data_IF_031009799552
#
_entry.id   IF_031009799552
#
_cell.length_a   1.000
_cell.length_b   1.000
_cell.length_c   1.000
_cell.angle_alpha   90.00
_cell.angle_beta   90.00
_cell.angle_gamma   90.00
#
_symmetry.space_group_name_H-M   'P 1'
#
loop_
_entity.id
_entity.type
_entity.pdbx_description
1 polymer ?
#
# COMPACT_ATOMS: atom_id res chain seq x y z
N UNK A 1 -20.10 -16.55 9.93
CA UNK A 1 -18.96 -16.25 10.32
C UNK A 1 -18.42 -14.90 10.48
N UNK A 2 -18.44 -14.38 9.42
CA UNK A 2 -17.91 -12.93 9.39
C UNK A 2 -19.12 -11.51 10.09
N UNK A 3 -20.34 -11.98 9.89
CA UNK A 3 -21.76 -11.10 10.54
C UNK A 3 -21.04 -11.29 11.81
N UNK A 4 -20.81 -12.41 12.50
CA UNK A 4 -20.94 -13.13 14.50
C UNK A 4 -19.50 -12.32 14.42
N UNK A 5 -18.42 -12.27 13.60
CA UNK A 5 -17.03 -11.60 13.64
C UNK A 5 -17.31 -9.79 14.35
N UNK A 6 -18.26 -9.14 13.04
CA UNK A 6 -18.47 -8.17 13.23
C UNK A 6 -19.20 -7.82 13.95
N UNK A 7 -20.48 -8.45 14.97
CA UNK A 7 -20.87 -8.06 16.23
C UNK A 7 -20.13 -8.49 17.40
N UNK A 8 -18.95 -9.43 17.40
CA UNK A 8 -18.14 -9.63 18.58
C UNK A 8 -17.15 -8.33 18.66
N UNK A 9 -16.87 -7.73 17.44
CA UNK A 9 -15.85 -6.56 17.49
C UNK A 9 -16.99 -5.26 18.14
N UNK A 10 -18.02 -4.97 18.06
CA UNK A 10 -18.78 -4.09 18.79
C UNK A 10 -20.13 -3.39 17.62
N UNK A 11 -19.40 -3.92 16.31
CA UNK A 11 -20.11 -3.56 15.23
C UNK A 11 -22.02 -3.53 15.33
N UNK A 12 -22.72 -3.26 14.72
CA UNK A 12 -24.34 -3.25 14.58
C UNK A 12 -24.12 -3.84 12.94
N UNK A 13 -23.51 -5.12 12.64
CA UNK A 13 -23.69 -5.75 12.01
C UNK A 13 -24.67 -6.38 11.06
N UNK A 14 -25.60 -6.33 10.14
CA UNK A 14 -26.73 -6.40 9.23
C UNK A 14 -26.36 -7.39 7.85
N UNK A 15 -27.11 -8.14 7.68
CA UNK A 15 -26.56 -9.18 6.66
C UNK A 15 -27.57 -8.91 5.82
N UNK A 16 -27.13 -8.64 4.65
CA UNK A 16 -28.46 -8.82 3.10
C UNK A 16 -28.16 -9.83 2.13
N UNK A 17 -28.53 -10.02 1.64
CA UNK A 17 -28.44 -11.05 0.85
C UNK A 17 -29.14 -10.81 -0.75
N UNK A 18 -28.43 -10.45 -1.72
CA UNK A 18 -28.94 -10.16 -2.91
C UNK A 18 -28.87 -11.51 -3.90
N UNK A 19 -29.15 -11.36 -5.21
CA UNK A 19 -28.71 -12.60 -5.99
C UNK A 19 -27.70 -11.67 -7.35
N UNK A 20 -28.08 -10.66 -7.41
CA UNK A 20 -27.11 -10.19 -8.08
C UNK A 20 -27.48 -8.45 -7.72
N UNK A 21 -26.18 -7.40 -8.60
CA UNK A 21 -26.18 -6.75 -7.83
C UNK A 21 -26.87 -5.96 -9.04
N UNK A 22 -26.81 -6.46 -9.84
CA UNK A 22 -27.41 -5.83 -11.45
C UNK A 22 -28.82 -5.73 -11.62
N UNK A 23 -29.49 -6.73 -10.89
CA UNK A 23 -30.92 -7.27 -11.44
C UNK A 23 -31.74 -5.55 -10.64
N UNK A 24 -32.48 -5.40 -11.35
CA UNK A 24 -33.16 -4.10 -10.79
C UNK A 24 -34.36 -4.24 -9.37
N UNK A 25 -34.48 -5.42 -9.34
CA UNK A 25 -35.46 -5.71 -8.24
C UNK A 25 -34.30 -5.64 -7.10
N UNK A 26 -33.09 -6.13 -7.17
CA UNK A 26 -31.90 -6.39 -5.90
C UNK A 26 -31.51 -4.92 -5.74
N UNK A 27 -30.95 -4.02 -7.10
CA UNK A 27 -30.78 -2.21 -6.46
C UNK A 27 -31.87 -1.78 -6.15
N UNK A 28 -33.41 -1.76 -6.05
CA UNK A 28 -34.16 -0.91 -5.33
C UNK A 28 -34.30 -1.64 -4.10
N UNK A 29 -34.36 -2.94 -3.77
CA UNK A 29 -34.10 -2.87 -2.75
C UNK A 29 -33.20 -2.49 -1.70
N UNK A 30 -32.22 -3.14 -2.22
CA UNK A 30 -30.94 -2.54 -1.53
C UNK A 30 -30.64 -0.95 -1.37
N UNK A 31 -31.32 -0.08 -2.55
CA UNK A 31 -31.48 1.27 -2.08
C UNK A 31 -32.23 1.66 -1.12
N UNK A 32 -33.28 1.28 -1.33
CA UNK A 32 -34.48 1.51 0.19
C UNK A 32 -34.36 0.94 1.90
N UNK A 33 -33.00 -0.26 1.80
CA UNK A 33 -32.89 -0.86 2.74
C UNK A 33 -31.03 0.07 3.17
N UNK A 34 -30.44 0.57 2.36
CA UNK A 34 -29.29 1.64 2.22
C UNK A 34 -29.65 1.98 3.49
N UNK A 35 -30.40 3.52 2.63
CA UNK A 35 -30.79 4.62 3.32
C UNK A 35 -31.87 4.26 4.57
N UNK A 36 -32.55 3.30 4.15
CA UNK A 36 -33.11 2.99 6.00
C UNK A 36 -31.89 2.99 6.65
N UNK A 37 -30.92 2.06 6.55
CA UNK A 37 -29.71 2.08 7.88
C UNK A 37 -28.90 3.04 7.94
N UNK A 38 -28.05 3.63 6.91
CA UNK A 38 -27.60 4.67 7.06
C UNK A 38 -25.77 4.05 7.03
N UNK A 39 -25.90 3.02 6.56
CA UNK A 39 -24.30 2.76 7.24
C UNK A 39 -23.53 3.14 7.11
N UNK A 40 -22.50 3.36 8.17
CA UNK A 40 -21.10 4.00 8.36
C UNK A 40 -19.84 3.34 7.16
N UNK A 41 -20.03 1.53 7.00
CA UNK A 41 -18.95 0.83 6.15
C UNK A 41 -19.99 -0.03 5.43
N UNK A 42 -19.90 -0.97 4.38
CA UNK A 42 -20.32 -1.56 3.48
C UNK A 42 -19.16 -3.16 3.37
N UNK A 43 -19.32 -4.43 3.82
CA UNK A 43 -18.70 -5.56 3.62
C UNK A 43 -19.28 -5.95 2.27
N UNK A 44 -18.84 -6.42 1.16
CA UNK A 44 -19.45 -6.79 -0.02
C UNK A 44 -18.30 -8.53 -0.22
N UNK A 45 -19.32 -9.15 -0.27
CA UNK A 45 -18.83 -10.54 -0.99
C UNK A 45 -19.01 -11.00 -2.14
N UNK A 46 -19.99 -10.13 -2.37
CA UNK A 46 -20.32 -10.31 -4.08
C UNK A 46 -19.09 -10.55 -5.10
N UNK A 47 -19.49 -11.20 -6.18
CA UNK A 47 -18.30 -11.18 -7.08
C UNK A 47 -19.07 -10.15 -8.19
N UNK A 48 -18.00 -9.76 -9.28
CA UNK A 48 -18.40 -9.39 -10.28
C UNK A 48 -18.23 -7.34 -10.00
N UNK A 49 -18.49 -6.66 -10.99
CA UNK A 49 -18.61 -5.44 -10.90
C UNK A 49 -20.14 -5.47 -10.51
N UNK A 50 -21.04 -4.60 -9.25
CA UNK A 50 -22.34 -4.03 -9.49
C UNK A 50 -22.86 -2.92 -10.23
N UNK A 51 -21.94 -2.46 -11.25
CA UNK A 51 -22.10 -1.41 -12.16
C UNK A 51 -23.43 -1.79 -12.86
N UNK A 52 -24.04 -0.63 -13.04
CA UNK A 52 -24.89 -0.79 -14.24
C UNK A 52 -24.47 0.14 -15.73
N UNK A 53 -25.21 0.43 -16.56
CA UNK A 53 -24.36 0.89 -18.19
C UNK A 53 -24.77 2.27 -17.28
N UNK A 54 -25.70 3.19 -16.51
CA UNK A 54 -25.01 4.33 -15.78
C UNK A 54 -23.80 4.71 -15.12
N UNK A 55 -23.33 3.34 -15.24
CA UNK A 55 -22.07 3.52 -14.12
C UNK A 55 -22.01 3.82 -12.67
N UNK A 56 -23.75 3.50 -12.56
CA UNK A 56 -23.68 3.70 -10.52
C UNK A 56 -23.53 2.53 -10.38
N UNK A 57 -23.18 2.25 -9.11
CA UNK A 57 -23.49 1.04 -7.86
C UNK A 57 -24.30 1.33 -6.87
N UNK A 58 -25.12 0.32 -6.89
CA UNK A 58 -26.28 0.65 -5.45
C UNK A 58 -25.69 0.65 -4.24
N UNK A 59 -24.38 0.33 -4.39
CA UNK A 59 -23.72 0.38 -2.97
C UNK A 59 -22.75 1.43 -2.75
N UNK A 60 -23.04 2.62 -3.57
CA UNK A 60 -22.19 4.03 -3.60
C UNK A 60 -23.37 4.96 -3.17
N UNK A 61 -24.72 4.67 -3.03
CA UNK A 61 -25.68 5.79 -2.52
C UNK A 61 -25.25 5.92 -0.68
N UNK A 62 -24.72 5.42 -0.10
CA UNK A 62 -24.73 5.45 1.32
C UNK A 62 -23.28 6.60 1.30
N UNK A 63 -22.36 6.78 0.59
CA UNK A 63 -21.09 7.59 0.05
C UNK A 63 -20.48 7.09 1.67
N UNK A 64 -20.04 5.50 2.13
CA UNK A 64 -19.27 5.35 3.04
C UNK A 64 -18.31 4.01 1.93
N UNK A 65 -17.03 3.74 3.14
CA UNK A 65 -16.08 2.83 2.42
C UNK A 65 -16.96 1.49 2.07
N UNK A 66 -16.63 0.88 0.84
CA UNK A 66 -17.20 -0.60 0.45
C UNK A 66 -15.80 -1.47 0.31
N UNK A 67 -15.68 -2.39 1.45
CA UNK A 67 -14.98 -3.03 1.72
C UNK A 67 -15.32 -4.48 1.04
N UNK A 68 -14.19 -5.13 -0.18
CA UNK A 68 -14.34 -6.07 -1.10
C UNK A 68 -13.54 -7.26 -0.07
N UNK A 69 -14.59 -8.40 -0.04
CA UNK A 69 -13.54 -9.77 0.30
C UNK A 69 -13.54 -10.91 -0.60
N UNK A 70 -12.80 -11.70 -0.78
CA UNK A 70 -13.44 -12.76 -1.78
C UNK A 70 -13.67 -14.04 -1.01
N UNK A 71 -14.41 -14.83 -1.61
CA UNK A 71 -14.67 -16.29 -0.99
C UNK A 71 -13.76 -17.46 -2.78
N UNK A 72 -12.69 -17.56 -2.44
CA UNK A 72 -12.02 -18.39 -2.66
C UNK A 72 -12.62 -19.85 -3.43
N UNK A 73 -12.45 -20.14 -4.49
CA UNK A 73 -13.40 -21.42 -5.23
C UNK A 73 -12.38 -22.34 -4.60
N UNK A 74 -10.59 -22.30 -4.61
CA UNK A 74 -9.21 -22.68 -4.35
C UNK A 74 -9.83 -23.76 -2.81
N UNK A 75 -9.17 -24.62 -2.31
CA UNK A 75 -9.18 -25.57 -1.40
C UNK A 75 -8.16 -24.63 -0.44
N UNK A 76 -8.07 -24.07 1.08
CA UNK A 76 -7.56 -23.32 1.78
C UNK A 76 -5.77 -23.51 1.95
N UNK A 77 -5.61 -25.07 2.03
CA UNK A 77 -3.93 -25.63 1.75
C UNK A 77 -3.56 -24.53 0.45
N UNK A 78 -4.37 -25.07 -1.06
CA UNK A 78 -3.55 -24.59 -2.41
C UNK A 78 -3.51 -23.06 -2.40
N UNK A 79 -4.39 -22.54 -1.45
CA UNK A 79 -4.45 -20.84 -1.01
C UNK A 79 -2.56 -21.25 -0.26
N UNK A 80 -2.51 -21.92 1.03
CA UNK A 80 -1.87 -21.66 2.00
C UNK A 80 -0.53 -21.63 1.15
N UNK A 81 -0.23 -22.49 0.43
CA UNK A 81 0.63 -22.99 -0.41
C UNK A 81 1.47 -22.25 -1.58
N UNK A 82 0.59 -21.33 -2.01
CA UNK A 82 0.41 -20.63 -3.26
C UNK A 82 1.29 -18.89 -2.99
N UNK A 83 2.22 -18.44 -4.04
CA UNK A 83 2.34 -17.34 -3.44
C UNK A 83 1.89 -16.47 -4.58
N UNK A 84 1.09 -16.89 -5.50
CA UNK A 84 -0.16 -16.06 -6.39
C UNK A 84 -1.62 -15.55 -5.46
N UNK A 85 -1.74 -17.01 -4.62
CA UNK A 85 -2.86 -16.48 -3.24
C UNK A 85 -4.17 -16.96 -3.98
N UNK A 86 -4.55 -15.90 -5.01
CA UNK A 86 -5.97 -16.63 -5.81
C UNK A 86 -5.59 -17.40 -6.99
N UNK A 87 -6.31 -17.78 -7.42
CA UNK A 87 -6.47 -18.64 -8.95
C UNK A 87 -6.64 -17.54 -9.63
N UNK A 88 -6.47 -17.49 -10.82
CA UNK A 88 -6.92 -15.91 -11.88
C UNK A 88 -8.51 -16.14 -12.07
N UNK A 89 -8.99 -17.01 -11.98
CA UNK A 89 -11.11 -16.81 -12.04
C UNK A 89 -11.14 -16.06 -10.37
N UNK A 90 -10.41 -16.53 -9.72
CA UNK A 90 -11.23 -15.54 -8.31
C UNK A 90 -10.35 -14.29 -8.05
N UNK A 91 -9.47 -13.98 -8.60
CA UNK A 91 -8.49 -12.69 -9.25
C UNK A 91 -9.53 -11.54 -9.87
N UNK A 92 -9.95 -12.17 -10.96
CA UNK A 92 -10.62 -11.65 -11.66
C UNK A 92 -12.46 -11.22 -11.28
N UNK A 93 -12.48 -11.80 -10.58
CA UNK A 93 -14.00 -12.28 -10.15
C UNK A 93 -14.14 -11.49 -8.95
N UNK A 94 -13.29 -11.51 -7.78
CA UNK A 94 -13.20 -11.17 -6.48
C UNK A 94 -12.66 -9.68 -6.13
N UNK A 95 -11.85 -10.17 -7.39
CA UNK A 95 -10.69 -8.29 -6.65
C UNK A 95 -10.50 -7.42 -8.16
N UNK A 96 -10.57 -7.70 -9.02
CA UNK A 96 -10.19 -6.63 -10.26
C UNK A 96 -11.27 -6.08 -10.97
N UNK A 97 -12.85 -7.04 -11.07
CA UNK A 97 -13.89 -6.20 -11.56
C UNK A 97 -14.52 -5.68 -9.95
N UNK A 98 -14.44 -6.04 -8.65
CA UNK A 98 -15.21 -5.00 -7.84
C UNK A 98 -13.84 -3.48 -7.80
N UNK A 99 -12.94 -3.80 -8.19
CA UNK A 99 -12.06 -2.37 -8.13
C UNK A 99 -12.15 -1.38 -9.09
N UNK A 100 -12.48 -1.88 -10.16
CA UNK A 100 -13.58 -1.20 -10.87
C UNK A 100 -14.56 0.15 -10.54
N UNK A 101 -15.08 -1.04 -9.35
CA UNK A 101 -16.40 -0.02 -8.58
C UNK A 101 -15.80 0.55 -7.44
N UNK A 102 -14.38 1.28 -7.47
CA UNK A 102 -13.71 1.61 -6.38
C UNK A 102 -13.73 0.78 -4.96
N UNK A 103 -13.73 -0.19 -5.25
CA UNK A 103 -13.98 -1.00 -3.35
C UNK A 103 -12.59 -1.28 -3.27
N UNK A 104 -12.37 -1.06 -1.59
CA UNK A 104 -11.08 -1.49 -1.41
C UNK A 104 -11.27 -3.25 -0.90
N UNK A 105 -10.17 -3.77 -1.36
CA UNK A 105 -10.13 -4.97 -1.30
C UNK A 105 -9.29 -5.66 0.48
N UNK A 106 -10.04 -6.22 0.71
CA UNK A 106 -9.11 -6.50 2.32
C UNK A 106 -9.17 -8.01 2.45
N UNK A 107 -9.25 -8.77 1.81
CA UNK A 107 -8.52 -10.53 2.26
C UNK A 107 -10.01 -11.29 1.47
N UNK A 108 -9.26 -12.35 1.60
CA UNK A 108 -10.28 -13.83 1.49
C UNK A 108 -10.75 -14.06 2.76
N UNK A 109 -12.06 -14.36 3.02
CA UNK A 109 -12.83 -15.02 4.41
C UNK A 109 -13.44 -16.38 4.07
N UNK A 110 -12.83 -17.02 3.21
CA UNK A 110 -13.73 -18.69 3.03
C UNK A 110 -13.01 -19.35 1.59
N UNK A 111 -13.06 -20.44 2.17
CA UNK A 111 -12.31 -21.63 1.00
C UNK A 111 -13.29 -22.41 0.93
N UNK A 112 -13.28 -22.74 -0.13
CA UNK A 112 -13.84 -24.21 -0.60
C UNK A 112 -13.28 -25.60 0.04
N UNK A 113 -14.39 -26.59 0.38
CA UNK A 113 -13.93 -27.76 0.88
C UNK A 113 -14.31 -28.71 1.06
N UNK A 114 -14.25 -29.98 0.50
CA UNK A 114 -15.29 -30.75 0.22
C UNK A 114 -15.96 -31.70 1.46
N UNK A 115 -17.09 -31.65 1.25
CA UNK A 115 -18.04 -32.21 2.21
C UNK A 115 -17.83 -33.88 2.86
N UNK A 116 -17.87 -34.65 3.44
CA UNK A 116 -18.45 -35.79 3.85
C UNK A 116 -18.83 -36.60 2.53
N UNK A 117 -18.45 -37.53 1.91
CA UNK A 117 -18.59 -38.03 0.25
C UNK A 117 -19.56 -38.91 0.98
N UNK A 118 -20.73 -39.04 -0.44
CA UNK A 118 -21.96 -39.66 0.20
C UNK A 118 -21.72 -40.79 -0.58
N UNK A 119 -21.84 -41.98 0.43
CA UNK A 119 -21.48 -43.68 -0.25
C UNK A 119 -22.66 -43.53 -1.65
N UNK A 120 -23.66 -43.05 -1.16
CA UNK A 120 -24.73 -43.87 -2.31
C UNK A 120 -24.39 -43.51 -3.57
N UNK A 121 -24.32 -42.09 -3.81
CA UNK A 121 -24.31 -40.66 -4.96
C UNK A 121 -22.66 -40.81 -5.30
N UNK A 122 -21.99 -41.34 -4.49
CA UNK A 122 -20.41 -41.56 -5.10
C UNK A 122 -19.79 -39.96 -5.18
N UNK A 123 -20.26 -38.75 -4.24
CA UNK A 123 -20.07 -37.54 -4.51
C UNK A 123 -19.54 -36.71 -3.27
N UNK A 124 -18.83 -35.96 -3.31
CA UNK A 124 -18.50 -34.93 -2.28
C UNK A 124 -19.19 -33.44 -2.62
N UNK A 125 -20.22 -32.79 -2.35
CA UNK A 125 -20.73 -31.54 -1.83
C UNK A 125 -19.39 -30.62 -1.81
N UNK A 126 -19.24 -29.64 -2.25
CA UNK A 126 -18.20 -28.67 -2.06
C UNK A 126 -18.94 -27.47 -1.59
N UNK A 127 -18.44 -27.00 -0.13
CA UNK A 127 -19.18 -26.07 0.54
C UNK A 127 -17.76 -24.69 0.86
N UNK A 128 -18.35 -23.59 1.37
CA UNK A 128 -17.75 -22.43 1.37
C UNK A 128 -16.94 -22.97 3.22
N UNK A 129 -15.87 -23.00 3.99
CA UNK A 129 -16.01 -23.13 4.83
C UNK A 129 -15.13 -21.46 5.40
N UNK A 130 -15.80 -21.00 6.22
CA UNK A 130 -14.80 -19.82 6.90
C UNK A 130 -13.40 -19.85 7.61
N UNK A 131 -12.57 -18.94 7.16
CA UNK A 131 -11.23 -18.94 7.56
C UNK A 131 -11.48 -18.05 9.24
N UNK A 132 -11.31 -18.36 10.15
CA UNK A 132 -11.77 -17.48 11.26
C UNK A 132 -10.67 -16.41 11.44
N UNK A 133 -9.13 -16.58 11.37
CA UNK A 133 -7.89 -15.73 10.59
C UNK A 133 -8.49 -14.60 10.24
N UNK A 134 -8.39 -14.98 8.79
CA UNK A 134 -8.42 -14.34 7.81
C UNK A 134 -10.07 -13.15 8.07
N UNK A 135 -10.98 -13.39 8.33
CA UNK A 135 -12.29 -13.02 8.61
C UNK A 135 -11.88 -12.14 10.18
N UNK A 136 -11.01 -11.94 11.18
CA UNK A 136 -10.30 -11.44 12.10
C UNK A 136 -9.52 -10.35 11.48
N UNK A 137 -8.40 -10.36 10.39
CA UNK A 137 -8.11 -9.17 9.60
C UNK A 137 -8.93 -8.20 9.25
N UNK A 138 -9.99 -9.15 7.94
CA UNK A 138 -11.03 -8.09 7.85
C UNK A 138 -11.79 -7.28 8.86
N UNK A 139 -11.71 -7.68 9.90
CA UNK A 139 -12.57 -6.96 10.57
C UNK A 139 -11.74 -5.75 11.79
N UNK A 140 -10.24 -6.33 11.98
CA UNK A 140 -9.41 -5.05 12.28
C UNK A 140 -9.54 -4.15 11.03
N UNK A 141 -9.09 -4.21 10.00
CA UNK A 141 -9.12 -3.42 8.77
C UNK A 141 -10.75 -2.33 9.16
N UNK A 142 -11.58 -3.15 8.67
CA UNK A 142 -13.08 -2.05 8.97
C UNK A 142 -13.17 -1.45 10.29
N UNK A 143 -12.71 -1.94 11.48
CA UNK A 143 -12.17 -1.27 12.64
C UNK A 143 -11.16 -0.15 12.81
N UNK A 144 -10.27 -0.12 11.95
CA UNK A 144 -9.12 0.91 11.46
C UNK A 144 -10.29 1.91 10.36
N UNK A 145 -11.01 1.75 9.28
CA UNK A 145 -11.41 3.09 8.55
C UNK A 145 -12.49 3.44 9.95
N UNK A 146 -13.06 2.44 10.68
CA UNK A 146 -13.90 3.10 11.34
C UNK A 146 -13.88 4.37 12.74
N UNK A 147 -12.36 3.80 13.22
CA UNK A 147 -11.92 4.74 14.12
C UNK A 147 -11.50 6.03 13.60
N UNK A 148 -10.58 5.99 12.06
CA UNK A 148 -10.89 7.61 11.32
C UNK A 148 -11.85 7.92 11.00
N UNK A 149 -13.06 7.36 10.73
CA UNK A 149 -14.54 8.02 10.38
C UNK A 149 -14.84 8.64 11.69
N UNK A 150 -14.87 8.11 12.98
CA UNK A 150 -15.58 8.41 14.11
C UNK A 150 -14.50 9.23 14.79
N UNK A 151 -13.54 9.30 14.61
CA UNK A 151 -12.26 10.59 15.34
C UNK A 151 -12.70 11.96 14.68
N UNK A 152 -13.12 12.74 15.75
CA UNK A 152 -13.15 13.92 15.52
C UNK A 152 -11.69 14.78 15.05
N UNK A 153 -12.05 15.82 13.69
CA UNK A 153 -11.48 16.29 12.68
C UNK A 153 -10.10 16.61 13.91
N UNK A 154 -10.25 17.39 14.88
CA UNK A 154 -8.87 18.03 15.63
C UNK A 154 -8.39 16.95 16.57
N UNK A 155 -9.02 15.66 16.48
CA UNK A 155 -8.33 14.54 17.44
C UNK A 155 -7.72 13.17 16.07
N UNK A 156 -8.10 13.66 14.80
CA UNK A 156 -7.40 12.86 14.35
C UNK A 156 -5.95 13.13 14.44
N UNK A 157 -4.92 11.55 14.38
CA UNK A 157 -3.73 11.36 14.08
C UNK A 157 -3.30 10.86 12.78
N UNK A 158 -2.37 12.25 11.76
CA UNK A 158 -2.27 11.65 10.92
C UNK A 158 -0.41 10.91 10.73
N UNK A 159 -0.29 9.94 9.54
CA UNK A 159 1.14 9.26 9.00
C UNK A 159 1.60 10.23 7.85
N UNK A 160 1.85 11.03 7.55
CA UNK A 160 2.89 11.98 6.60
C UNK A 160 4.19 11.04 5.79
N UNK A 161 3.80 9.98 4.96
CA UNK A 161 5.40 9.31 4.93
C UNK A 161 5.54 9.56 3.70
N UNK A 162 7.30 10.34 3.76
CA UNK A 162 7.67 10.63 2.02
C UNK A 162 8.13 9.01 1.90
N UNK A 163 8.15 8.57 0.16
CA UNK A 163 9.37 7.82 0.05
C UNK A 163 10.37 8.16 -0.22
N UNK A 164 11.53 7.66 -0.02
CA UNK A 164 12.90 8.11 -0.38
C UNK A 164 13.50 7.25 -1.32
N UNK A 165 13.68 7.88 -2.87
CA UNK A 165 13.89 7.17 -3.45
C UNK A 165 14.98 7.72 -4.55
N UNK A 166 15.82 7.51 -5.04
CA UNK A 166 16.78 6.87 -4.49
C UNK A 166 17.93 7.76 -3.53
N UNK A 167 18.21 6.82 -2.89
CA UNK A 167 19.36 7.75 -1.41
C UNK A 167 20.30 8.54 -1.69
N UNK A 168 20.01 9.47 -2.30
CA UNK A 168 21.14 10.72 -2.29
C UNK A 168 20.64 12.00 -1.79
N UNK A 169 20.90 12.22 -0.74
CA UNK A 169 20.83 13.19 -0.14
C UNK A 169 20.08 14.86 -0.53
N UNK A 170 20.55 15.02 -2.02
CA UNK A 170 20.19 15.90 -2.77
C UNK A 170 18.51 15.33 -3.46
N UNK A 171 17.96 14.55 -3.11
CA UNK A 171 17.10 13.81 -3.77
C UNK A 171 16.22 13.32 -2.65
N UNK A 172 16.12 14.00 -1.88
CA UNK A 172 14.97 13.43 -1.12
C UNK A 172 13.90 13.84 -1.14
N UNK A 173 13.14 12.70 -0.45
CA UNK A 173 11.45 12.28 -1.50
C UNK A 173 11.67 12.68 -2.76
N UNK A 174 12.42 12.21 -3.68
CA UNK A 174 11.85 12.98 -5.07
C UNK A 174 11.03 11.77 -5.44
N UNK A 175 10.32 12.34 -6.77
CA UNK A 175 8.74 11.49 -6.64
C UNK A 175 8.80 12.40 -8.27
N UNK A 176 8.97 11.10 -9.68
CA UNK A 176 8.69 12.05 -10.88
C UNK A 176 7.31 12.39 -11.05
N UNK A 177 6.67 13.50 -11.48
CA UNK A 177 6.27 14.27 -11.37
C UNK A 177 5.17 14.41 -10.43
N UNK A 178 6.08 14.48 -8.81
CA UNK A 178 5.16 14.79 -8.34
C UNK A 178 6.57 15.83 -6.97
N UNK A 179 6.30 16.86 -6.72
CA UNK A 179 7.02 17.89 -5.77
C UNK A 179 6.17 17.20 -4.15
N UNK A 180 7.10 16.30 -3.79
CA UNK A 180 6.60 15.67 -2.55
C UNK A 180 6.23 16.55 -1.62
N UNK A 181 7.79 16.92 -0.99
CA UNK A 181 7.82 18.34 0.01
C UNK A 181 7.17 19.22 -0.30
N UNK A 182 6.68 19.74 -1.11
CA UNK A 182 5.35 20.78 -1.50
C UNK A 182 3.87 20.49 -1.27
N UNK A 183 3.95 19.13 -1.65
CA UNK A 183 2.59 18.42 -1.17
C UNK A 183 2.01 18.57 0.04
N UNK A 184 3.35 17.90 0.56
CA UNK A 184 3.04 17.91 1.99
C UNK A 184 3.07 18.82 3.31
N UNK A 185 4.09 20.40 2.91
CA UNK A 185 3.43 21.23 3.18
C UNK A 185 2.02 22.05 3.05
N UNK A 186 1.63 21.93 1.22
CA UNK A 186 -0.41 22.49 1.15
C UNK A 186 -0.98 21.16 2.04
N UNK A 187 -0.93 19.61 2.03
CA UNK A 187 -1.79 19.28 2.86
C UNK A 187 -1.50 19.74 4.70
N UNK A 188 -0.73 20.01 4.92
CA UNK A 188 -0.92 20.60 6.24
C UNK A 188 -1.22 21.90 6.19
N UNK A 189 -1.34 22.66 5.72
CA UNK A 189 -2.11 23.78 5.28
C UNK A 189 -3.46 23.58 5.16
N UNK A 190 -4.02 22.41 4.16
CA UNK A 190 -5.35 22.38 4.01
C UNK A 190 -6.11 22.02 5.26
N UNK A 191 -4.95 20.58 5.53
CA UNK A 191 -5.79 19.71 7.19
C UNK A 191 -5.83 20.76 8.11
N UNK A 192 -5.06 22.20 8.30
CA UNK A 192 -5.47 22.90 9.23
C UNK A 192 -6.74 23.85 9.22
N UNK A 193 -6.74 24.03 7.91
CA UNK A 193 -8.10 24.81 7.10
C UNK A 193 -9.28 24.28 7.42
N UNK A 194 -9.12 22.22 7.79
CA UNK A 194 -10.03 21.74 8.08
C UNK A 194 -10.52 21.51 9.58
N UNK A 195 -9.95 22.11 10.48
CA UNK A 195 -9.76 21.68 11.49
C UNK A 195 -9.67 20.74 12.41
N UNK A 196 -8.21 20.45 11.68
CA UNK A 196 -7.13 19.49 11.83
C UNK A 196 -6.16 20.12 12.68
N UNK A 197 -6.11 19.96 13.99
CA UNK A 197 -5.00 20.38 15.32
C UNK A 197 -3.55 19.91 14.62
N UNK A 198 -3.48 20.52 13.34
CA UNK A 198 -1.99 20.43 12.81
C UNK A 198 -1.36 20.81 12.82
N UNK A 199 0.17 21.47 12.51
CA UNK A 199 0.65 22.91 12.52
C UNK A 199 1.27 23.00 11.39
N UNK A 200 0.95 23.85 10.25
CA UNK A 200 1.54 24.34 8.88
C UNK A 200 3.34 24.37 9.43
N UNK A 201 3.94 23.68 8.39
CA UNK A 201 5.37 24.24 8.61
C UNK A 201 5.69 24.29 6.47
N UNK A 202 6.41 25.08 6.64
CA UNK A 202 7.43 25.21 5.20
C UNK A 202 8.88 24.87 5.41
N UNK A 203 9.78 24.22 4.14
CA UNK A 203 11.26 24.13 4.53
C UNK A 203 11.62 22.46 5.28
N UNK A 204 10.36 21.60 4.65
CA UNK A 204 10.60 20.58 5.67
C UNK A 204 12.00 19.83 4.84
N UNK A 205 12.85 19.69 3.91
CA UNK A 205 14.10 19.51 3.23
C UNK A 205 15.09 19.53 4.22
N UNK A 206 15.33 20.69 5.02
CA UNK A 206 16.30 20.76 5.93
C UNK A 206 15.90 19.93 6.96
N UNK A 207 14.67 20.12 7.56
CA UNK A 207 14.33 19.90 9.14
C UNK A 207 14.10 18.16 9.44
N UNK A 208 13.46 17.82 8.10
CA UNK A 208 13.78 16.18 8.14
C UNK A 208 14.71 15.58 8.00
N UNK A 209 15.94 16.21 7.62
CA UNK A 209 17.44 15.55 7.68
C UNK A 209 17.77 15.90 9.01
N UNK A 210 17.90 16.76 9.47
CA UNK A 210 18.01 16.98 11.06
C UNK A 210 17.43 16.43 12.06
N UNK A 211 16.51 16.54 11.90
CA UNK A 211 15.45 15.95 12.87
C UNK A 211 15.04 14.45 13.16
N UNK A 212 15.04 13.93 14.35
CA UNK A 212 15.44 12.36 14.65
C UNK A 212 14.39 12.48 15.71
N UNK A 213 13.56 11.14 15.60
CA UNK A 213 12.08 10.67 16.94
C UNK A 213 12.77 9.40 16.73
N UNK A 214 13.17 9.18 18.21
CA UNK A 214 13.88 8.08 18.93
C UNK A 214 12.69 6.93 19.30
N UNK A 215 13.15 5.43 18.96
CA UNK A 215 11.56 4.71 19.32
C UNK A 215 13.02 3.14 20.39
N UNK A 216 12.71 2.97 21.66
CA UNK A 216 13.43 2.24 22.10
C UNK A 216 13.42 1.20 21.47
N UNK A 217 14.61 -0.02 21.52
CA UNK A 217 14.52 -0.81 21.05
C UNK A 217 13.32 -2.32 21.77
N UNK A 218 13.64 -1.69 23.23
CA UNK A 218 12.73 -2.70 24.25
C UNK A 218 11.12 -2.74 23.14
N UNK A 219 10.42 -1.31 23.23
CA UNK A 219 9.54 -1.42 22.98
C UNK A 219 9.02 -1.98 21.44
N UNK A 220 10.43 -1.60 20.34
CA UNK A 220 10.63 -2.64 19.20
C UNK A 220 10.37 -4.22 19.36
N UNK A 221 10.77 -4.72 20.02
CA UNK A 221 11.31 -5.87 20.41
C UNK A 221 9.62 -6.46 21.13
N UNK A 222 8.84 -5.01 22.01
CA UNK A 222 7.70 -5.67 22.38
C UNK A 222 6.81 -5.92 21.16
N UNK A 223 6.94 -5.11 20.05
CA UNK A 223 6.04 -5.05 19.14
C UNK A 223 6.72 -6.20 18.26
N UNK A 224 8.03 -6.67 17.48
CA UNK A 224 8.13 -7.51 17.58
C UNK A 224 7.69 -8.48 17.35
N UNK A 225 7.44 -9.16 18.64
CA UNK A 225 6.95 -10.01 19.27
C UNK A 225 5.79 -10.83 18.69
N UNK A 226 4.77 -9.41 18.49
CA UNK A 226 3.58 -9.90 17.95
C UNK A 226 3.71 -10.62 16.60
N UNK A 227 4.44 -10.22 15.90
CA UNK A 227 4.89 -10.82 14.80
C UNK A 227 4.50 -12.24 14.21
N UNK A 228 4.50 -12.87 13.62
CA UNK A 228 4.31 -14.44 13.17
C UNK A 228 5.83 -14.71 13.37
N UNK A 229 6.14 -16.08 13.94
CA UNK A 229 7.37 -16.44 14.07
C UNK A 229 8.29 -16.97 12.96
N UNK A 230 7.55 -16.98 11.54
CA UNK A 230 8.39 -17.16 10.70
C UNK A 230 8.82 -15.76 10.10
N UNK A 231 8.10 -15.01 10.12
CA UNK A 231 8.44 -13.82 9.49
C UNK A 231 9.56 -13.27 10.72
N UNK A 232 10.24 -13.31 11.96
CA UNK A 232 10.89 -12.89 12.80
C UNK A 232 11.71 -13.91 12.67
N UNK A 233 11.87 -15.11 12.46
CA UNK A 233 12.84 -15.75 11.80
C UNK A 233 13.35 -15.66 10.33
N UNK A 234 12.81 -15.12 9.59
CA UNK A 234 13.43 -14.55 8.49
C UNK A 234 14.50 -13.16 8.21
N UNK A 235 13.82 -11.97 9.43
CA UNK A 235 14.01 -11.12 9.45
C UNK A 235 15.60 -11.70 10.46
N UNK A 236 15.60 -12.19 11.32
CA UNK A 236 16.89 -12.70 11.64
C UNK A 236 17.89 -13.16 11.12
N UNK A 237 17.35 -13.69 10.01
CA UNK A 237 18.21 -14.77 8.95
C UNK A 237 18.69 -14.04 8.27
N UNK A 238 18.06 -12.71 7.94
CA UNK A 238 18.64 -12.15 6.82
C UNK A 238 19.49 -11.04 7.19
N UNK A 239 19.04 -10.36 8.26
CA UNK A 239 19.54 -9.38 8.81
C UNK A 239 20.19 -9.33 10.28
N UNK A 240 20.09 -10.77 10.91
CA UNK A 240 20.78 -10.84 12.68
C UNK A 240 20.48 -10.10 13.43
N UNK A 241 21.33 -9.33 14.40
CA UNK A 241 20.77 -8.84 15.49
C UNK A 241 20.28 -6.96 14.76
N UNK A 242 19.31 -6.48 15.65
CA UNK A 242 19.21 -5.59 15.45
C UNK A 242 19.96 -4.35 16.01
N UNK A 243 20.92 -4.67 16.94
CA UNK A 243 21.48 -3.80 17.62
C UNK A 243 22.85 -3.56 16.16
N UNK A 244 22.77 -4.17 15.19
CA UNK A 244 23.65 -4.11 14.49
C UNK A 244 22.68 -3.14 13.12
N UNK A 245 21.79 -2.63 13.08
CA UNK A 245 21.11 -1.92 11.92
C UNK A 245 21.45 -0.30 12.27
N UNK A 246 21.70 0.14 11.20
CA UNK A 246 22.53 1.19 11.34
C UNK A 246 21.63 2.63 11.77
N UNK A 247 20.20 2.22 11.56
CA UNK A 247 19.47 3.48 12.20
C UNK A 247 19.38 3.39 14.06
N UNK A 248 19.97 2.63 14.29
CA UNK A 248 20.33 1.92 16.12
C UNK A 248 21.47 2.76 16.04
N UNK A 249 20.77 3.73 17.61
CA UNK A 249 22.35 4.13 18.28
C UNK A 249 21.41 4.42 19.70
N UNK A 250 22.31 4.48 20.69
CA UNK A 250 21.98 4.65 21.97
C UNK A 250 20.91 3.67 22.55
N UNK A 251 20.96 2.59 21.79
CA UNK A 251 19.76 1.36 22.22
C UNK A 251 17.99 1.69 21.64
N UNK A 252 18.33 2.65 20.73
CA UNK A 252 17.00 3.15 20.38
C UNK A 252 17.33 3.08 18.67
N UNK A 253 16.10 2.83 17.60
CA UNK A 253 15.93 3.81 16.50
C UNK A 253 15.95 5.10 16.29
N UNK A 254 16.58 5.64 15.43
CA UNK A 254 16.26 7.27 14.84
C UNK A 254 15.60 7.40 13.79
N UNK A 255 14.10 7.50 13.99
CA UNK A 255 13.72 8.09 12.44
C UNK A 255 13.85 9.42 12.06
N UNK A 256 13.84 9.55 10.92
CA UNK A 256 13.89 11.10 10.41
C UNK A 256 12.70 11.28 10.09
N UNK A 257 12.10 12.02 10.88
CA UNK A 257 10.50 12.32 11.46
C UNK A 257 10.76 13.70 12.02
N UNK A 258 9.39 14.53 11.93
CA UNK A 258 8.99 15.36 12.85
C UNK A 258 7.09 15.80 12.88
N UNK A 259 6.84 15.80 14.03
CA UNK A 259 5.74 16.06 14.84
C UNK A 259 5.14 17.46 14.16
N UNK A 260 4.00 17.66 13.38
CA UNK A 260 3.07 18.86 13.56
C UNK A 260 1.73 18.52 14.20
N UNK A 261 1.59 19.17 15.39
CA UNK A 261 0.42 18.70 15.98
C UNK A 261 0.23 17.31 15.60
N UNK A 262 -1.05 16.86 15.65
CA UNK A 262 -1.21 15.98 15.58
C UNK A 262 -0.86 14.83 13.73
N UNK A 263 -0.16 15.52 13.21
CA UNK A 263 0.09 14.68 11.84
C UNK A 263 1.77 14.63 12.32
N UNK A 264 2.31 13.25 12.13
CA UNK A 264 3.48 13.36 11.89
C UNK A 264 4.22 13.51 10.42
N UNK A 265 5.09 14.05 10.15
CA UNK A 265 5.67 14.40 8.52
C UNK A 265 6.97 13.09 9.22
N UNK A 266 7.62 11.95 8.05
CA UNK A 266 8.39 11.26 8.42
C UNK A 266 8.88 10.69 7.14
N UNK A 267 10.34 10.04 6.94
CA UNK A 267 10.84 9.70 6.03
C UNK A 267 10.94 8.06 6.06
N UNK A 268 10.47 7.53 4.82
CA UNK A 268 10.69 5.90 5.08
C UNK A 268 11.91 5.42 4.95
N UNK A 269 12.11 4.78 6.01
CA UNK A 269 13.57 4.29 6.03
C UNK A 269 14.01 3.08 4.79
N UNK A 270 15.00 3.09 4.41
CA UNK A 270 15.96 1.71 3.06
C UNK A 270 14.74 0.51 3.85
N UNK A 271 14.85 -0.24 2.67
CA UNK A 271 13.92 -1.16 2.77
C UNK A 271 15.43 -2.51 3.05
N UNK A 272 16.56 -2.54 2.39
CA UNK A 272 17.52 -3.08 2.12
C UNK A 272 18.82 -1.68 2.41
N UNK A 273 20.23 -2.82 1.59
CA UNK A 273 21.42 -2.44 1.20
C UNK A 273 21.17 -1.17 0.42
N UNK A 274 21.73 -0.11 0.71
CA UNK A 274 21.76 0.88 -0.41
C UNK A 274 22.56 0.46 -1.97
N UNK A 275 23.76 -0.45 -1.95
CA UNK A 275 24.23 -0.46 -2.83
C UNK A 275 23.38 -1.41 -3.98
N UNK A 276 22.36 -2.38 -3.59
CA UNK A 276 21.62 -3.09 -4.45
C UNK A 276 19.86 -2.59 -4.86
N UNK A 277 20.23 -1.46 -4.91
CA UNK A 277 19.12 -0.59 -4.60
C UNK A 277 18.37 -0.79 -6.38
N UNK A 278 18.45 -0.67 -7.39
CA UNK A 278 17.84 -0.63 -8.26
C UNK A 278 17.00 -1.90 -8.97
N UNK A 279 18.26 -2.81 -8.68
CA UNK A 279 17.75 -4.29 -9.19
C UNK A 279 16.37 -4.50 -7.55
N UNK A 280 16.75 -3.83 -6.76
CA UNK A 280 16.17 -4.29 -5.48
C UNK A 280 14.84 -4.23 -4.93
N UNK A 281 14.11 -2.66 -5.81
CA UNK A 281 13.23 -2.06 -5.45
C UNK A 281 11.57 -2.90 -5.67
N UNK A 282 11.42 -3.18 -6.31
CA UNK A 282 10.27 -4.18 -6.71
C UNK A 282 10.60 -5.84 -6.74
N UNK A 283 12.26 -6.45 -5.50
CA UNK A 283 11.95 -7.74 -5.59
C UNK A 283 11.23 -7.77 -4.50
N UNK A 284 10.12 -8.59 -4.81
CA UNK A 284 9.51 -9.30 -3.84
C UNK A 284 9.88 -10.87 -2.91
N UNK A 285 11.26 -11.34 -3.26
CA UNK A 285 11.85 -11.76 -2.47
C UNK A 285 12.69 -11.59 -1.09
N UNK A 286 13.11 -10.26 -1.30
CA UNK A 286 13.52 -9.65 -0.29
C UNK A 286 13.29 -9.20 1.47
N UNK A 287 13.22 -9.91 2.20
CA UNK A 287 13.32 -9.74 4.04
C UNK A 287 13.93 -7.94 3.70
N UNK A 288 12.41 -7.12 4.41
CA UNK A 288 12.87 -6.00 5.23
C UNK A 288 13.93 -5.77 6.02
N UNK A 289 14.39 -4.59 6.09
CA UNK A 289 15.65 -4.50 7.34
C UNK A 289 15.21 -4.31 8.67
N UNK A 290 15.29 -4.33 9.59
CA UNK A 290 14.74 -3.39 11.11
C UNK A 290 14.61 -2.41 11.15
N UNK A 291 15.41 -1.84 10.95
CA UNK A 291 14.69 -0.46 10.88
C UNK A 291 13.74 -0.17 9.94
N UNK A 292 13.49 -0.51 8.67
CA UNK A 292 11.97 -0.90 8.20
C UNK A 292 11.31 -1.36 8.47
N UNK A 293 11.37 -2.74 9.67
CA UNK A 293 10.06 -2.97 10.25
C UNK A 293 9.53 -2.21 11.45
N UNK A 294 10.67 -1.77 12.28
CA UNK A 294 10.64 -0.83 13.20
C UNK A 294 9.76 0.01 13.04
N UNK A 295 10.12 0.96 11.94
CA UNK A 295 9.67 2.02 11.63
C UNK A 295 7.83 2.19 11.24
N UNK A 296 7.61 1.20 10.70
CA UNK A 296 5.67 1.30 10.49
C UNK A 296 5.46 0.16 11.86
N UNK A 297 5.91 -1.13 12.12
CA UNK A 297 5.58 -0.97 14.13
C UNK A 297 5.28 0.64 15.30
N UNK A 298 6.12 1.30 14.70
CA UNK A 298 6.45 2.28 15.65
C UNK A 298 5.65 3.12 15.19
N UNK A 299 4.97 3.06 13.74
CA UNK A 299 3.82 4.42 13.71
C UNK A 299 2.63 3.82 13.98
N UNK A 300 2.53 2.71 13.96
CA UNK A 300 1.48 1.69 14.53
C UNK A 300 1.27 1.73 16.08
N UNK A 301 2.29 1.99 16.73
CA UNK A 301 2.53 1.96 18.03
C UNK A 301 1.91 3.47 18.99
N UNK A 302 2.36 4.59 17.98
CA UNK A 302 1.92 5.81 18.20
C UNK A 302 -0.15 6.04 17.85
N UNK A 303 -0.47 5.11 17.66
CA UNK A 303 -1.89 5.39 17.17
C UNK A 303 -2.37 6.34 15.93
N UNK A 304 -1.65 6.45 15.19
CA UNK A 304 -2.28 7.39 14.23
C UNK A 304 -3.44 6.50 13.59
N UNK A 305 -4.77 7.27 12.86
CA UNK A 305 -5.94 6.96 12.69
C UNK A 305 -5.54 6.51 11.14
N UNK A 306 -4.34 7.28 9.95
CA UNK A 306 -4.25 6.69 8.87
C UNK A 306 -2.79 7.12 8.64
N UNK A 307 -2.19 6.26 7.61
CA UNK A 307 -1.18 6.66 6.86
C UNK A 307 -1.21 6.99 5.38
N UNK A 308 -0.98 8.31 5.08
CA UNK A 308 -0.71 9.01 3.53
C UNK A 308 0.72 8.62 3.21
N UNK A 309 0.18 7.86 2.41
CA UNK A 309 2.36 7.63 2.11
C UNK A 309 2.13 8.79 0.32
N UNK A 310 2.89 9.43 0.49
CA UNK A 310 3.38 10.54 -0.61
C UNK A 310 4.96 9.87 -1.44
N UNK A 311 4.48 10.28 -2.62
CA UNK A 311 5.73 9.54 -3.39
C UNK A 311 5.33 8.83 -5.07
N UNK A 312 6.15 8.61 -5.80
CA UNK A 312 5.88 8.23 -7.28
C UNK A 312 5.33 6.50 -6.68
N UNK A 313 5.85 5.97 -5.60
CA UNK A 313 5.04 4.72 -5.27
C UNK A 313 5.99 4.39 -3.68
N UNK A 314 5.45 3.61 -3.00
CA UNK A 314 5.85 3.35 -2.26
C UNK A 314 7.12 1.38 -2.14
N UNK A 315 7.33 0.94 -1.12
CA UNK A 315 8.20 0.03 -1.02
C UNK A 315 7.29 -0.90 -0.31
N UNK A 316 6.52 -0.62 0.51
CA UNK A 316 5.55 -1.53 1.79
C UNK A 316 4.34 -2.64 0.86
N UNK A 317 4.20 -2.05 -0.53
CA UNK A 317 3.59 -2.79 -0.95
C UNK A 317 4.11 -4.17 -2.35
N UNK A 318 5.69 -3.93 -1.68
CA UNK A 318 6.76 -5.05 -2.75
C UNK A 318 7.19 -5.80 -1.82
N UNK A 319 7.05 -5.49 -0.59
CA UNK A 319 7.97 -6.73 0.29
C UNK A 319 7.14 -7.63 -0.04
N UNK A 320 7.82 -8.93 0.70
CA UNK A 320 7.53 -10.66 1.00
C UNK A 320 6.06 -11.01 0.82
N UNK A 321 5.50 -11.71 0.25
CA UNK A 321 4.25 -12.24 0.46
C UNK A 321 3.43 -12.50 -1.23
N UNK A 322 2.01 -12.75 -0.60
CA UNK A 322 1.52 -13.32 -1.40
C UNK A 322 1.11 -12.48 -2.80
N UNK A 323 1.02 -12.68 -3.85
CA UNK A 323 1.00 -11.79 -4.78
C UNK A 323 -0.60 -10.72 -4.60
N UNK A 324 -1.58 -11.25 -3.81
CA UNK A 324 -3.01 -11.18 -3.97
C UNK A 324 -3.77 -12.00 -2.53
N UNK A 325 -4.72 -11.68 -1.30
CA UNK A 325 -5.23 -12.07 -0.64
C UNK A 325 -3.82 -12.86 0.28
N UNK A 326 -3.56 -12.28 0.94
CA UNK A 326 -2.08 -11.93 1.49
C UNK A 326 -2.56 -13.01 2.92
N UNK A 327 -1.58 -13.81 3.41
CA UNK A 327 -1.51 -14.77 4.90
C UNK A 327 -1.00 -13.17 5.91
N UNK A 328 -1.04 -13.53 7.25
CA UNK A 328 -0.08 -13.16 8.57
C UNK A 328 0.93 -13.24 8.58
N UNK A 329 1.86 -13.93 7.47
CA UNK A 329 2.85 -14.12 7.41
C UNK A 329 3.43 -13.67 5.79
N UNK A 330 2.63 -12.61 5.50
CA UNK A 330 3.02 -11.41 4.40
C UNK A 330 3.61 -10.44 4.93
N UNK A 331 4.97 -9.72 4.87
CA UNK A 331 5.11 -8.86 5.36
C UNK A 331 4.46 -7.53 5.02
N UNK A 332 3.69 -7.09 3.88
CA UNK A 332 2.56 -5.85 3.37
C UNK A 332 1.49 -6.28 4.86
N UNK A 333 0.72 -7.16 4.88
CA UNK A 333 -0.02 -7.59 5.82
C UNK A 333 0.23 -7.28 6.99
N UNK A 334 1.51 -7.34 7.60
CA UNK A 334 1.76 -7.66 8.87
C UNK A 334 2.23 -6.40 9.51
N UNK A 335 2.73 -5.33 8.65
CA UNK A 335 3.59 -4.40 8.55
C UNK A 335 1.96 -3.23 8.69
N UNK A 336 1.19 -3.30 7.66
CA UNK A 336 -0.14 -2.27 7.39
C UNK A 336 -0.49 -2.42 9.01
N UNK A 337 -1.51 -3.77 9.10
CA UNK A 337 -2.15 -3.99 10.17
C UNK A 337 -3.32 -3.38 9.36
N UNK A 338 -3.88 -2.81 10.58
CA UNK A 338 -5.47 -1.90 10.34
C UNK A 338 -5.48 -0.64 9.93
N UNK A 339 -4.20 -0.28 10.03
CA UNK A 339 -3.71 1.44 9.81
C UNK A 339 -4.86 1.72 7.84
N UNK A 340 -5.91 2.66 7.96
CA UNK A 340 -6.43 2.78 6.24
C UNK A 340 -5.11 3.34 5.86
N UNK A 341 -4.72 3.20 4.67
CA UNK A 341 -3.61 3.93 3.91
C UNK A 341 -4.36 4.62 2.54
N UNK A 342 -3.58 5.58 2.66
CA UNK A 342 -4.14 6.52 1.35
C UNK A 342 -3.44 7.30 0.62
N UNK A 343 -3.30 6.84 -0.69
CA UNK A 343 -2.24 7.12 -2.10
C UNK A 343 -2.26 7.94 -2.41
N UNK A 344 -2.22 9.42 -2.36
CA UNK A 344 -1.44 10.02 -3.89
C UNK A 344 -0.74 9.69 -4.76
N UNK A 345 -1.19 9.19 -5.77
CA UNK A 345 -0.56 8.24 -7.16
C UNK A 345 -0.81 9.19 -8.16
N UNK A 346 0.22 9.30 -8.66
CA UNK A 346 0.61 9.29 -10.46
C UNK A 346 -0.70 8.53 -11.50
N UNK A 347 -1.66 9.39 -11.87
CA UNK A 347 -2.76 8.08 -12.30
C UNK A 347 -1.83 7.52 -13.86
N UNK A 348 -0.73 7.74 -14.39
CA UNK A 348 -0.20 7.24 -15.56
C UNK A 348 0.32 5.91 -15.32
N UNK A 349 0.53 5.67 -14.02
CA UNK A 349 1.28 4.27 -13.47
C UNK A 349 0.22 3.39 -12.76
N UNK A 350 -0.69 2.94 -13.68
CA UNK A 350 -1.74 1.81 -12.64
C UNK A 350 -1.02 0.86 -12.23
N UNK A 351 0.45 0.18 -12.43
CA UNK A 351 0.97 -1.39 -12.60
C UNK A 351 1.21 -1.02 -10.84
N UNK A 352 1.44 0.23 -11.00
CA UNK A 352 2.19 0.14 -9.29
C UNK A 352 0.81 0.49 -8.36
N UNK A 353 -0.02 0.96 -8.98
CA UNK A 353 -1.11 1.29 -8.28
C UNK A 353 -2.46 -0.33 -7.83
N UNK A 354 -2.05 -0.51 -9.03
CA UNK A 354 -2.50 -1.71 -8.13
C UNK A 354 -1.88 -2.60 -7.61
N UNK A 355 -0.71 -3.05 -7.28
CA UNK A 355 -0.14 -3.78 -6.24
C UNK A 355 -0.86 -2.91 -4.55
N UNK A 356 -0.53 -1.46 -4.37
CA UNK A 356 -0.72 -1.01 -3.41
C UNK A 356 -2.03 -1.15 -2.78
N UNK A 357 -3.07 -1.08 -4.02
CA UNK A 357 -4.62 -1.40 -3.68
C UNK A 357 -4.73 -3.07 -3.46
N UNK A 358 -4.29 -3.75 -4.31
CA UNK A 358 -4.05 -5.34 -3.75
C UNK A 358 -3.75 -5.93 -2.75
N UNK A 359 -2.38 -5.21 -2.36
CA UNK A 359 -1.79 -6.18 -1.26
C UNK A 359 -1.82 -5.24 0.54
N UNK A 360 -2.03 -3.98 -0.05
CA UNK A 360 -2.04 -3.16 1.72
C UNK A 360 -3.31 -2.26 1.08
N UNK A 361 -4.55 -2.76 0.82
CA UNK A 361 -5.48 -2.08 0.69
C UNK A 361 -6.22 -0.64 0.65
N UNK A 362 -4.95 0.39 -0.25
CA UNK A 362 -4.18 1.31 -0.23
C UNK A 362 -6.05 2.02 -0.90
N UNK A 363 -5.95 3.44 -0.18
CA UNK A 363 -6.93 4.10 -1.07
C UNK A 363 -6.22 5.07 -2.12
N UNK A 364 -6.61 4.70 -3.48
CA UNK A 364 -5.89 5.78 -4.26
C UNK A 364 -6.31 7.13 -4.68
N UNK A 365 -5.40 7.92 -4.65
CA UNK A 365 -6.18 9.52 -4.96
C UNK A 365 -5.07 10.07 -6.30
N UNK A 366 -5.97 9.83 -7.58
CA UNK A 366 -5.39 10.03 -8.85
C UNK A 366 -4.86 11.64 -8.43
N UNK A 367 -3.66 12.13 -9.16
CA UNK A 367 -3.30 13.46 -9.73
C UNK A 367 -3.07 13.00 -11.07
N UNK A 368 -3.43 14.67 -12.05
CA UNK A 368 -2.68 14.84 -12.90
C UNK A 368 -0.87 15.18 -12.88
N UNK A 369 -0.22 14.30 -13.50
CA UNK A 369 1.13 15.61 -13.91
C UNK A 369 0.69 16.78 -14.52
N UNK A 370 1.84 17.76 -14.38
CA UNK A 370 1.70 18.75 -15.04
C UNK A 370 1.81 18.65 -16.36
N UNK A 371 1.30 19.40 -17.36
CA UNK A 371 1.10 19.11 -18.80
C UNK A 371 2.42 19.26 -19.40
N UNK A 372 3.28 17.87 -20.06
CA UNK A 372 4.46 17.74 -20.14
C UNK A 372 4.27 18.79 -21.35
N UNK A 373 4.87 19.92 -21.45
CA UNK A 373 5.70 20.72 -22.45
C UNK A 373 6.88 20.33 -23.04
N UNK A 374 7.03 20.13 -24.18
CA UNK A 374 8.05 19.54 -25.15
C UNK A 374 9.26 20.49 -24.71
N UNK A 375 10.16 20.16 -24.27
CA UNK A 375 11.03 20.79 -23.35
C UNK A 375 12.08 20.50 -24.68
N UNK A 376 12.28 21.78 -25.29
CA UNK A 376 13.32 21.43 -26.51
C UNK A 376 14.86 21.28 -25.78
N UNK A 377 15.43 20.18 -25.98
CA UNK A 377 16.56 19.96 -25.50
C UNK A 377 17.38 21.49 -25.46
N UNK A 378 18.13 22.03 -24.23
CA UNK A 378 18.88 23.12 -24.48
C UNK A 378 19.87 23.13 -25.36
N UNK A 379 19.93 23.92 -26.40
CA UNK A 379 20.92 24.18 -27.39
C UNK A 379 22.36 23.72 -27.34
N UNK A 380 22.93 24.14 -25.88
CA UNK A 380 23.99 23.48 -24.95
C UNK A 380 24.31 21.85 -25.31
N UNK A 381 23.02 21.53 -25.33
CA UNK A 381 23.02 19.72 -24.92
C UNK A 381 22.17 18.73 -25.85
N UNK A 382 22.36 19.55 -27.57
CA UNK A 382 22.02 18.98 -28.24
C UNK A 382 22.99 18.24 -29.11
N UNK A 383 23.95 18.60 -28.91
CA UNK A 383 25.62 17.51 -29.32
C UNK A 383 24.94 16.24 -28.26
N UNK A 384 25.33 16.52 -27.01
CA UNK A 384 25.46 15.76 -25.84
C UNK A 384 24.40 14.58 -26.11
N UNK A 385 23.06 14.99 -26.30
CA UNK A 385 21.69 14.06 -26.87
C UNK A 385 21.90 13.17 -28.00
N UNK A 386 22.84 14.00 -29.23
CA UNK A 386 23.38 13.02 -30.93
C UNK A 386 24.54 11.72 -29.93
N UNK A 387 24.89 12.31 -29.26
CA UNK A 387 26.22 11.52 -29.00
C UNK A 387 25.81 10.35 -27.94
N UNK A 388 24.88 10.52 -27.57
CA UNK A 388 24.36 9.57 -26.63
C UNK A 388 23.58 8.59 -27.58
N UNK A 389 22.82 9.17 -28.24
CA UNK A 389 21.67 8.42 -29.49
C UNK A 389 22.95 7.53 -30.11
N UNK A 390 23.66 7.86 -30.75
CA UNK A 390 25.07 7.72 -31.05
C UNK A 390 25.64 6.03 -30.95
N UNK A 391 25.53 6.48 -29.89
CA UNK A 391 26.37 5.65 -28.48
C UNK A 391 25.01 4.64 -28.24
N UNK A 392 24.36 4.50 -28.17
CA UNK A 392 22.62 3.68 -28.24
C UNK A 392 22.74 2.88 -29.38
N UNK A 393 22.79 3.51 -29.77
CA UNK A 393 22.95 2.78 -32.03
C UNK A 393 24.29 1.94 -31.88
N UNK A 394 25.79 2.44 -31.32
CA UNK A 394 26.91 1.99 -31.36
C UNK A 394 26.89 0.14 -30.82
N UNK A 395 26.35 0.24 -29.70
CA UNK A 395 26.33 -0.86 -28.57
C UNK A 395 25.77 -1.56 -29.16
N UNK A 396 26.59 -2.99 -29.24
CA UNK A 396 26.75 -4.34 -29.91
C UNK A 396 27.27 -4.50 -31.51
N UNK A 397 27.41 -3.34 -31.89
CA UNK A 397 27.50 -3.25 -33.76
C UNK A 397 29.21 -2.93 -33.92
N UNK A 398 29.31 -1.77 -32.62
CA UNK A 398 31.31 -1.72 -33.29
C UNK A 398 31.99 -1.30 -31.75
N UNK A 399 32.68 -2.14 -31.32
CA UNK A 399 33.06 -1.66 -29.47
C UNK A 399 34.07 -0.79 -29.78
N UNK A 400 34.93 -0.82 -30.83
CA UNK A 400 35.76 0.15 -31.10
C UNK A 400 35.52 1.90 -31.27
N UNK A 401 34.10 1.74 -31.83
CA UNK A 401 33.58 3.35 -31.66
C UNK A 401 32.79 3.92 -30.06
N UNK A 402 31.87 2.45 -29.65
CA UNK A 402 31.62 2.68 -28.72
C UNK A 402 32.70 3.15 -27.93
N UNK A 403 33.85 2.70 -27.31
CA UNK A 403 35.18 3.14 -26.42
C UNK A 403 35.28 4.85 -26.88
N UNK A 404 35.48 5.08 -28.36
CA UNK A 404 35.65 6.67 -28.31
C UNK A 404 34.29 7.70 -27.94
N UNK A 405 32.98 6.86 -28.43
CA UNK A 405 32.13 7.56 -28.16
C UNK A 405 31.92 7.82 -26.72
N UNK A 406 32.43 7.01 -25.89
CA UNK A 406 32.64 7.27 -24.05
C UNK A 406 33.47 8.33 -23.85
N UNK A 407 34.20 8.91 -24.40
CA UNK A 407 35.21 9.80 -23.97
C UNK A 407 35.01 10.60 -24.50
N UNK A 408 34.12 11.22 -26.04
CA UNK A 408 33.56 12.09 -26.24
C UNK A 408 32.28 13.04 -25.72
N UNK A 409 31.26 11.96 -25.31
CA UNK A 409 29.96 11.95 -23.96
C UNK A 409 31.16 12.77 -22.92
N UNK A 410 31.97 12.20 -22.32
CA UNK A 410 32.79 12.38 -21.25
C UNK A 410 32.77 13.70 -20.96
N UNK A 411 33.67 14.28 -22.48
CA UNK A 411 34.11 16.07 -22.35
C UNK A 411 33.10 16.69 -23.11
N UNK A 412 32.11 16.04 -23.77
CA UNK A 412 31.01 17.16 -23.84
C UNK A 412 29.79 17.41 -22.65
N UNK A 413 29.47 16.55 -21.73
CA UNK A 413 29.09 16.42 -20.29
C UNK A 413 29.99 17.40 -19.70
N UNK A 414 31.01 17.36 -19.48
CA UNK A 414 31.50 18.35 -18.43
C UNK A 414 31.78 19.46 -19.42
N UNK A 415 31.40 19.59 -20.64
CA UNK A 415 31.67 21.38 -21.44
C UNK A 415 30.28 21.87 -21.28
N UNK A 416 29.33 21.06 -21.08
CA UNK A 416 27.70 21.06 -20.75
C UNK A 416 27.67 21.91 -19.27
N UNK A 417 28.48 21.42 -18.73
CA UNK A 417 27.96 21.29 -16.85
C UNK A 417 27.04 19.93 -16.43
N UNK A 418 27.48 19.09 -16.49
CA UNK A 418 26.63 18.18 -16.31
C UNK A 418 27.46 17.05 -16.05
#
# INVERSE_FOLDING_TARGET
>A
ALIRALRAAGLNAIGLFVPSLKSDSARAFLGEALAAMEPVSIVNATAFSGRGDDGSSPLDAPGCPVFQVALSTARRRDWDESERGLSPADLAMHVVLPEVDGRIFTGVVSFKSPEKRDPDLQYSRFAHRAEDARIAAVVERVLGWQRLAQAPADRRKLALVLSTYPGRDDQLAHAVGLDALASVEDMLMRLAGEGYSVTPQIGFGRSLTEQRISWPLADYHAALASLPQTLRDDLRDAWGAVEDDPLVQDGAFHFAAQTCGNALVALQPERGDLQDREDSYHDLSRTPRHSYVAFYLWLRAQGHHALVHIGAHGTLEWLPGKAVALSDDCWPEALTGDLPVIYPFIVNDPGEAAQAKRRIGAVTLGHLPPPLKDSETPEGLLRLERLLDEYSTADGLDPARRDRLVDTIRAEAQAAGV
#
